data_IF_981362445321
#
_entry.id   IF_981362445321
#
_cell.length_a   1.000
_cell.length_b   1.000
_cell.length_c   1.000
_cell.angle_alpha   90.00
_cell.angle_beta   90.00
_cell.angle_gamma   90.00
#
_symmetry.space_group_name_H-M   'P 1'
#
loop_
_entity.id
_entity.type
_entity.pdbx_description
1 polymer ?
#
# COMPACT_ATOMS: atom_id res chain seq x y z
N UNK A 1 -2.27 -19.83 -4.66
CA UNK A 1 -3.03 -19.09 -5.36
C UNK A 1 -4.09 -18.29 -3.93
N UNK A 2 -4.71 -17.34 -3.67
CA UNK A 2 -5.26 -16.82 -3.16
C UNK A 2 -6.69 -15.75 -3.63
N UNK A 3 -7.71 -16.37 -2.57
CA UNK A 3 -8.61 -15.74 -2.75
C UNK A 3 -8.99 -13.81 -2.41
N UNK A 4 -9.62 -12.90 -3.27
CA UNK A 4 -9.29 -11.85 -2.64
C UNK A 4 -10.54 -11.04 -3.03
N UNK A 5 -11.09 -10.52 -2.18
CA UNK A 5 -12.25 -9.72 -2.01
C UNK A 5 -12.59 -8.17 -2.31
N UNK A 6 -11.36 -8.17 -2.36
CA UNK A 6 -10.91 -6.61 -1.39
C UNK A 6 -10.74 -5.68 -2.98
N UNK A 7 -9.84 -5.81 -4.20
CA UNK A 7 -10.38 -5.31 -4.98
C UNK A 7 -11.03 -5.22 -6.10
N UNK A 8 -12.26 -5.94 -5.94
CA UNK A 8 -13.48 -5.25 -6.72
C UNK A 8 -14.70 -5.29 -5.69
N UNK A 9 -14.65 -5.51 -4.28
CA UNK A 9 -15.34 -5.49 -3.05
C UNK A 9 -15.15 -4.22 -2.57
N UNK A 10 -14.75 -2.84 -3.01
CA UNK A 10 -15.23 -1.61 -2.62
C UNK A 10 -15.51 -1.71 -0.78
N UNK A 11 -14.44 -2.75 0.13
CA UNK A 11 -14.69 -2.57 1.33
C UNK A 11 -15.66 -3.68 2.32
N UNK A 12 -16.65 -4.20 0.76
CA UNK A 12 -17.64 -5.20 1.40
C UNK A 12 -16.99 -6.52 2.23
N UNK A 13 -17.51 -6.59 3.01
CA UNK A 13 -17.26 -8.00 3.80
C UNK A 13 -17.39 -9.46 3.37
N UNK A 14 -18.64 -9.30 2.23
CA UNK A 14 -19.29 -10.36 1.52
C UNK A 14 -18.02 -10.89 0.62
N UNK A 15 -18.29 -12.49 0.39
CA UNK A 15 -17.52 -12.94 -0.27
C UNK A 15 -18.82 -14.06 -1.64
N UNK A 16 -18.81 -12.92 -2.64
CA UNK A 16 -19.76 -13.28 -3.43
C UNK A 16 -18.87 -13.65 -4.67
N UNK A 17 -19.57 -14.46 -5.13
CA UNK A 17 -18.82 -14.89 -7.25
C UNK A 17 -18.73 -13.63 -7.80
N UNK A 18 -19.69 -12.52 -7.62
CA UNK A 18 -19.32 -11.12 -8.23
C UNK A 18 -18.38 -10.10 -7.76
N UNK A 19 -17.44 -10.14 -6.51
CA UNK A 19 -16.72 -9.93 -5.90
C UNK A 19 -15.42 -10.57 -5.33
N UNK A 20 -14.96 -11.81 -5.73
CA UNK A 20 -14.39 -12.53 -5.16
C UNK A 20 -13.11 -12.75 -6.45
N UNK A 21 -11.97 -12.40 -6.39
CA UNK A 21 -11.04 -12.89 -7.44
C UNK A 21 -10.00 -13.71 -6.99
N UNK A 22 -9.23 -14.28 -7.76
CA UNK A 22 -8.02 -15.12 -7.79
C UNK A 22 -6.73 -14.88 -7.91
N UNK A 23 -5.98 -14.62 -6.73
CA UNK A 23 -4.71 -14.04 -7.04
C UNK A 23 -3.63 -14.91 -6.76
N UNK A 24 -2.36 -14.70 -7.03
CA UNK A 24 -0.97 -14.55 -6.87
C UNK A 24 -0.95 -14.25 -5.09
N UNK A 25 -0.39 -14.95 -4.51
CA UNK A 25 -0.43 -14.84 -2.36
C UNK A 25 0.25 -13.61 -2.49
N UNK A 26 1.45 -13.39 -3.26
CA UNK A 26 2.10 -12.50 -3.79
C UNK A 26 1.43 -10.77 -3.45
N UNK A 27 0.94 -11.16 -4.83
CA UNK A 27 0.04 -10.02 -4.99
C UNK A 27 -1.00 -9.54 -3.95
N UNK A 28 -1.79 -10.56 -3.63
CA UNK A 28 -2.79 -10.39 -2.44
C UNK A 28 -2.17 -9.79 -1.30
N UNK A 29 -0.84 -10.39 -1.31
CA UNK A 29 0.01 -9.55 0.33
C UNK A 29 0.29 -8.10 0.30
N UNK A 30 1.06 -8.03 -1.67
CA UNK A 30 1.20 -6.17 -1.51
C UNK A 30 -0.34 -5.50 -1.41
N UNK A 31 -1.38 -5.97 -1.18
CA UNK A 31 -2.02 -5.16 -1.86
C UNK A 31 -2.91 -5.08 -0.58
N UNK A 32 -2.57 -6.02 0.73
CA UNK A 32 -3.29 -5.88 2.05
C UNK A 32 -2.22 -5.08 2.62
N UNK A 33 -1.09 -4.91 2.73
CA UNK A 33 0.33 -4.27 3.14
C UNK A 33 0.00 -2.96 2.95
N UNK A 34 -0.51 -2.50 1.29
CA UNK A 34 -0.72 -0.81 1.14
C UNK A 34 -1.95 -0.41 1.01
N UNK A 35 -2.89 -1.54 2.06
CA UNK A 35 -3.83 -1.29 2.90
C UNK A 35 -3.92 -1.07 4.64
N UNK A 36 -3.17 -1.27 4.98
CA UNK A 36 -2.50 -1.43 6.59
C UNK A 36 -2.78 -0.49 7.00
N UNK A 37 -3.64 -0.03 7.95
CA UNK A 37 -3.42 1.50 8.97
C UNK A 37 -3.08 0.49 10.16
N UNK A 38 -1.79 1.43 10.97
CA UNK A 38 -1.65 0.79 12.12
C UNK A 38 -1.67 2.06 12.76
N UNK A 39 -2.87 1.87 13.95
CA UNK A 39 -3.00 2.95 14.54
C UNK A 39 -1.92 3.33 15.61
N UNK A 40 -0.34 3.56 15.45
CA UNK A 40 0.50 3.56 16.35
C UNK A 40 1.01 5.15 16.41
N UNK A 41 -0.15 5.24 17.57
CA UNK A 41 0.69 6.65 18.02
C UNK A 41 -0.33 6.59 19.71
N UNK A 42 -0.37 6.94 20.80
CA UNK A 42 -0.32 7.12 22.45
C UNK A 42 -1.32 8.16 22.43
N UNK A 43 -1.70 8.87 21.66
CA UNK A 43 -3.08 9.28 21.52
C UNK A 43 -4.08 9.60 19.94
N UNK A 44 -5.33 10.24 19.86
CA UNK A 44 -5.99 10.07 18.81
C UNK A 44 -5.52 11.41 17.76
N UNK A 45 -4.51 12.34 18.33
CA UNK A 45 -3.76 13.27 17.62
C UNK A 45 -2.33 13.09 16.95
N UNK A 46 -2.02 11.88 17.57
CA UNK A 46 -0.52 11.36 16.97
C UNK A 46 -0.62 10.43 15.89
N UNK A 47 -1.86 9.96 15.38
CA UNK A 47 -2.03 8.80 14.38
C UNK A 47 -0.87 9.58 13.05
N UNK A 48 0.13 9.07 12.68
CA UNK A 48 0.48 8.99 11.49
C UNK A 48 -0.04 8.21 10.02
N UNK A 49 -0.10 9.29 8.81
CA UNK A 49 0.10 8.01 7.46
C UNK A 49 0.39 6.92 7.29
N UNK A 50 -0.14 5.76 6.76
CA UNK A 50 1.04 4.99 6.09
C UNK A 50 2.11 5.17 5.84
N UNK A 51 2.78 4.52 5.92
CA UNK A 51 4.37 4.84 5.64
C UNK A 51 5.01 6.03 5.95
N UNK A 52 4.50 6.72 7.20
CA UNK A 52 5.02 8.04 7.51
C UNK A 52 5.45 7.43 9.17
N UNK A 53 6.80 8.24 9.33
CA UNK A 53 7.26 8.28 10.56
C UNK A 53 7.91 9.96 10.77
N UNK A 54 7.64 9.81 12.25
CA UNK A 54 8.36 11.77 12.66
C UNK A 54 9.76 10.96 13.46
N UNK A 55 10.41 12.08 13.13
CA UNK A 55 12.39 12.08 13.94
C UNK A 55 12.31 12.90 14.35
N UNK A 56 11.88 12.61 16.21
CA UNK A 56 12.11 13.70 16.71
C UNK A 56 13.75 14.46 17.37
N UNK A 57 14.35 13.93 16.91
CA UNK A 57 16.00 14.79 16.37
C UNK A 57 15.89 15.43 16.02
N UNK A 58 15.56 15.29 14.37
CA UNK A 58 15.81 16.81 13.47
C UNK A 58 14.44 17.26 13.01
N UNK A 59 13.41 16.74 14.08
CA UNK A 59 12.08 17.91 14.28
C UNK A 59 11.55 17.85 12.79
N UNK A 60 11.41 16.28 12.10
CA UNK A 60 11.01 16.29 10.59
C UNK A 60 10.19 14.97 10.63
N UNK A 61 9.45 14.99 9.40
CA UNK A 61 8.41 13.88 8.94
C UNK A 61 9.32 13.06 7.73
N UNK A 62 9.25 12.22 7.59
CA UNK A 62 9.59 11.35 6.40
C UNK A 62 8.99 10.48 6.01
N UNK A 63 8.86 9.49 4.89
CA UNK A 63 7.91 8.41 4.56
C UNK A 63 9.26 7.03 4.27
N UNK A 64 8.67 6.08 5.26
CA UNK A 64 9.41 4.77 5.01
C UNK A 64 8.61 3.78 3.94
N UNK A 65 9.69 3.12 3.21
CA UNK A 65 9.24 2.07 2.49
C UNK A 65 10.13 0.83 2.27
N UNK A 66 9.17 -0.07 2.52
CA UNK A 66 10.08 -1.77 2.02
C UNK A 66 9.35 -1.98 0.46
N UNK A 67 9.98 -2.12 -0.13
CA UNK A 67 9.96 -2.79 -1.52
C UNK A 67 9.18 -4.12 -1.71
N UNK A 68 8.56 -4.45 -2.46
CA UNK A 68 8.09 -5.43 -2.61
C UNK A 68 9.34 -6.81 -2.97
N UNK A 69 8.83 -7.58 -2.23
CA UNK A 69 9.81 -9.14 -2.29
C UNK A 69 11.43 -8.27 -1.97
N UNK A 70 11.51 -7.20 -1.26
CA UNK A 70 13.03 -6.76 -0.12
C UNK A 70 12.61 -7.03 1.13
N UNK A 71 13.65 -7.05 1.77
CA UNK A 71 14.25 -7.03 3.09
C UNK A 71 14.39 -5.64 3.79
N UNK A 72 15.05 -4.96 2.86
CA UNK A 72 15.67 -3.39 2.70
C UNK A 72 14.32 -2.26 3.00
N UNK A 73 14.67 -1.45 4.07
CA UNK A 73 13.83 -0.50 4.70
C UNK A 73 14.53 0.91 4.16
N UNK A 74 13.82 1.51 3.35
CA UNK A 74 14.41 2.91 3.10
C UNK A 74 13.75 4.29 3.57
N UNK A 75 14.40 4.82 4.15
CA UNK A 75 13.96 6.51 4.47
C UNK A 75 14.07 7.26 3.27
N UNK A 76 12.60 7.98 2.87
CA UNK A 76 12.59 8.74 2.20
C UNK A 76 13.25 10.20 2.26
N UNK A 77 13.30 11.00 1.61
CA UNK A 77 14.09 12.54 1.98
C UNK A 77 13.08 13.16 3.29
N UNK A 78 13.26 13.84 4.46
CA UNK A 78 12.81 14.68 5.75
C UNK A 78 11.76 15.78 4.79
N UNK A 79 10.48 15.94 5.61
CA UNK A 79 9.52 16.88 5.68
C UNK A 79 9.33 17.47 6.55
N UNK A 80 9.09 18.84 6.04
CA UNK A 80 8.13 19.44 7.39
C UNK A 80 6.99 19.23 7.87
N UNK A 81 5.98 18.72 6.79
CA UNK A 81 4.68 18.27 7.21
C UNK A 81 4.85 17.06 6.89
N UNK A 82 3.34 16.44 7.15
CA UNK A 82 2.94 14.78 7.21
C UNK A 82 2.15 14.87 5.75
N UNK A 83 1.84 16.01 5.21
CA UNK A 83 1.43 15.90 3.85
C UNK A 83 2.34 15.36 2.81
N UNK A 84 3.11 15.99 3.16
CA UNK A 84 4.39 15.87 2.35
C UNK A 84 4.96 14.70 2.15
N UNK A 85 4.88 14.67 3.37
CA UNK A 85 6.16 12.94 3.75
C UNK A 85 4.78 11.59 3.28
N UNK A 86 4.13 12.01 3.64
CA UNK A 86 2.84 10.81 2.69
C UNK A 86 2.75 11.15 1.39
N UNK A 87 2.99 12.36 0.72
CA UNK A 87 2.94 12.53 -0.66
C UNK A 87 4.10 11.70 -1.61
N UNK A 88 5.33 11.88 -0.96
CA UNK A 88 6.39 11.15 -1.10
C UNK A 88 6.16 9.64 -1.42
N UNK A 89 6.08 9.34 0.20
CA UNK A 89 5.49 7.55 0.38
C UNK A 89 4.44 7.15 -0.36
N UNK A 90 3.72 7.70 -1.19
CA UNK A 90 2.29 7.47 -1.88
C UNK A 90 3.00 7.55 -3.05
N UNK A 91 3.73 7.91 -3.68
CA UNK A 91 4.85 7.93 -5.32
C UNK A 91 4.90 6.65 -5.21
N UNK A 92 6.34 6.45 -4.29
CA UNK A 92 6.92 5.29 -4.12
C UNK A 92 6.26 4.19 -4.06
N UNK A 93 5.56 4.10 -3.00
CA UNK A 93 4.39 2.66 -2.59
C UNK A 93 3.77 2.19 -4.03
N UNK A 94 3.23 3.68 -4.85
CA UNK A 94 2.25 3.31 -6.09
C UNK A 94 3.22 2.57 -7.53
N UNK A 95 4.61 3.26 -7.32
CA UNK A 95 5.41 2.65 -8.18
C UNK A 95 5.88 1.50 -8.20
N UNK A 96 6.20 1.18 -6.55
CA UNK A 96 6.36 -0.38 -6.10
C UNK A 96 4.94 -1.38 -6.83
N UNK A 97 3.74 -0.55 -6.30
CA UNK A 97 2.72 -1.84 -6.54
C UNK A 97 2.61 -1.74 -8.52
N UNK A 98 2.92 -0.38 -9.34
CA UNK A 98 2.84 -0.92 -10.69
C UNK A 98 4.17 -1.70 -11.23
N UNK A 99 5.44 -1.92 -10.56
CA UNK A 99 5.96 -2.34 -11.07
C UNK A 99 5.82 -3.82 -10.03
N UNK A 100 5.64 -4.24 -9.79
CA UNK A 100 5.28 -5.60 -9.29
C UNK A 100 4.00 -6.40 -10.08
N UNK A 101 2.94 -5.57 -10.19
CA UNK A 101 1.83 -5.76 -11.10
C UNK A 101 2.16 -6.28 -12.58
N UNK A 102 2.99 -5.29 -12.84
CA UNK A 102 3.75 -6.06 -14.22
C UNK A 102 4.23 -6.88 -14.59
N UNK A 103 5.05 -7.44 -13.51
CA UNK A 103 5.18 -8.90 -13.75
C UNK A 103 4.78 -10.45 -13.89
N UNK A 104 2.95 -9.68 -13.16
CA UNK A 104 1.75 -10.97 -13.40
C UNK A 104 1.32 -10.95 -14.70
N UNK A 105 1.65 -9.70 -15.22
CA UNK A 105 0.43 -9.34 -16.68
C UNK A 105 -0.07 -10.79 -17.48
N UNK A 106 1.03 -12.06 -17.66
CA UNK A 106 0.54 -12.77 -18.48
C UNK A 106 0.51 -14.11 -17.30
N UNK A 107 0.38 -14.06 -16.20
CA UNK A 107 0.06 -14.66 -15.46
C UNK A 107 -1.56 -14.81 -14.15
N UNK A 108 -2.21 -13.90 -14.67
CA UNK A 108 -3.62 -13.39 -13.92
C UNK A 108 -4.65 -12.94 -15.08
N UNK A 109 -5.59 -13.16 -15.16
CA UNK A 109 -6.51 -12.43 -15.73
C UNK A 109 -6.61 -10.77 -16.36
N UNK A 110 -6.70 -10.04 -17.57
CA UNK A 110 -5.90 -8.87 -18.15
C UNK A 110 -7.38 -7.76 -17.09
N UNK A 111 -8.53 -8.50 -16.43
CA UNK A 111 -9.68 -7.52 -16.07
C UNK A 111 -8.90 -7.30 -14.75
N UNK A 112 -8.48 -8.09 -13.81
CA UNK A 112 -7.46 -7.83 -12.75
C UNK A 112 -6.30 -7.16 -13.05
N UNK A 113 -5.56 -7.33 -13.78
CA UNK A 113 -4.43 -6.95 -14.04
C UNK A 113 -4.74 -4.91 -13.87
N UNK A 114 -5.42 -4.91 -15.16
CA UNK A 114 -5.91 -3.53 -15.58
C UNK A 114 -6.62 -3.00 -13.80
N UNK A 115 -7.33 -3.59 -13.46
CA UNK A 115 -7.95 -3.53 -11.79
C UNK A 115 -6.84 -2.73 -10.90
N UNK A 116 -5.55 -4.34 -10.62
CA UNK A 116 -4.41 -3.69 -10.61
C UNK A 116 -3.62 -2.36 -10.36
N UNK A 117 -3.40 -1.95 -11.69
CA UNK A 117 -2.70 -0.99 -11.73
C UNK A 117 -3.48 0.41 -11.08
N UNK A 118 -5.03 0.71 -11.49
CA UNK A 118 -5.86 1.35 -10.63
C UNK A 118 -5.64 1.49 -9.34
N UNK A 119 -4.85 0.57 -8.42
CA UNK A 119 -5.13 0.37 -7.11
C UNK A 119 -4.15 2.17 -6.71
N UNK A 120 -4.95 2.78 -5.68
CA UNK A 120 -4.16 4.16 -5.05
C UNK A 120 -3.64 3.37 -3.01
N UNK A 121 -2.79 4.56 -3.09
CA UNK A 121 -2.70 4.31 -1.67
C UNK A 121 -3.02 5.95 -0.93
N UNK A 122 -3.48 5.00 -0.11
CA UNK A 122 -4.74 6.21 1.09
C UNK A 122 -3.88 6.05 2.44
N UNK A 123 -4.28 7.18 2.87
CA UNK A 123 -3.09 7.45 4.32
C UNK A 123 -3.92 6.96 5.28
N UNK A 124 -5.04 6.60 5.51
CA UNK A 124 -6.03 6.14 6.91
C UNK A 124 -6.85 4.99 5.99
#
# INVERSE_FOLDING_TARGET
MAVDKNLFGNGSKIYSSKTICILPQRLNTLLANSKKHYKDGETPDNVLPLGVRYNGKVNKYYGQITYFGTEDEIELPYRDTIAEAFADYKKFKECDIAITVSKYRDKIPEYIYEKLLTVRVEPY
#
